data_IF_253731588927
#
_entry.id   IF_253731588927
#
_cell.length_a   1.000
_cell.length_b   1.000
_cell.length_c   1.000
_cell.angle_alpha   90.00
_cell.angle_beta   90.00
_cell.angle_gamma   90.00
#
_symmetry.space_group_name_H-M   'P 1'
#
loop_
_entity.id
_entity.type
_entity.pdbx_description
1 polymer ?
#
# COMPACT_ATOMS: atom_id res chain seq x y z
N UNK A 1 -43.58 -1.48 9.29
CA UNK A 1 -42.64 -2.16 9.18
C UNK A 1 -41.55 -1.47 8.48
N UNK A 2 -41.11 -0.22 9.13
CA UNK A 2 -40.32 1.08 8.58
C UNK A 2 -38.96 0.47 7.69
N UNK A 3 -38.92 0.47 6.56
CA UNK A 3 -37.64 -0.11 6.06
C UNK A 3 -36.66 0.70 5.54
N UNK A 4 -35.54 0.36 6.81
CA UNK A 4 -34.76 1.46 6.18
C UNK A 4 -33.53 1.41 5.43
N UNK A 5 -33.52 2.20 4.08
CA UNK A 5 -32.61 1.13 2.78
C UNK A 5 -31.19 2.36 3.38
N UNK A 6 -30.29 1.18 3.57
CA UNK A 6 -28.72 2.16 3.79
C UNK A 6 -27.88 1.86 2.24
N UNK A 7 -28.08 3.07 2.53
CA UNK A 7 -27.13 3.45 0.69
C UNK A 7 -25.61 3.21 1.47
N UNK A 8 -25.12 2.51 0.41
CA UNK A 8 -23.59 2.30 0.55
C UNK A 8 -23.01 3.08 -0.36
N UNK A 9 -22.17 4.21 0.47
CA UNK A 9 -21.40 4.68 -0.50
C UNK A 9 -20.06 3.71 -0.74
N UNK A 10 -19.16 4.23 -1.95
CA UNK A 10 -17.51 4.15 -1.92
C UNK A 10 -17.17 5.14 -1.66
N UNK A 11 -15.89 5.24 -1.40
CA UNK A 11 -14.74 6.33 -1.42
C UNK A 11 -13.73 5.83 -2.34
N UNK A 12 -13.14 6.21 -3.25
CA UNK A 12 -11.98 6.11 -3.60
C UNK A 12 -10.98 6.65 -3.06
N UNK A 13 -9.50 6.13 -2.93
CA UNK A 13 -8.43 6.79 -2.28
C UNK A 13 -8.04 7.86 -3.77
N UNK A 14 -7.28 9.12 -3.37
CA UNK A 14 -6.77 9.81 -4.55
C UNK A 14 -5.14 9.35 -4.19
N UNK A 15 -4.54 8.71 -5.14
CA UNK A 15 -3.26 8.18 -5.02
C UNK A 15 -1.97 9.18 -5.46
N UNK A 16 -1.07 9.62 -4.98
CA UNK A 16 0.03 10.36 -5.67
C UNK A 16 0.45 9.26 -6.30
N UNK A 17 0.98 9.34 -7.44
CA UNK A 17 1.85 7.94 -8.56
C UNK A 17 3.26 8.10 -7.63
N UNK A 18 3.32 9.28 -7.17
CA UNK A 18 5.32 10.09 -6.98
C UNK A 18 5.09 9.11 -5.65
N UNK A 19 4.27 9.28 -5.05
CA UNK A 19 4.47 8.64 -3.58
C UNK A 19 4.54 7.40 -3.48
N UNK A 20 3.18 6.66 -4.34
CA UNK A 20 3.37 5.07 -4.39
C UNK A 20 5.19 4.55 -4.91
N UNK A 21 5.06 5.34 -6.18
CA UNK A 21 6.52 5.02 -6.51
C UNK A 21 7.71 5.09 -5.87
N UNK A 22 8.06 5.60 -5.25
CA UNK A 22 8.64 6.00 -4.30
C UNK A 22 8.51 4.81 -2.65
N UNK A 23 7.84 4.86 -2.54
CA UNK A 23 7.05 3.80 -1.67
C UNK A 23 7.43 2.41 -1.95
N UNK A 24 7.31 2.21 -3.32
CA UNK A 24 8.11 0.58 -4.08
C UNK A 24 9.33 0.65 -3.62
N UNK A 25 9.97 1.97 -4.32
CA UNK A 25 11.52 1.61 -4.59
C UNK A 25 12.17 1.54 -3.33
N UNK A 26 12.07 2.30 -2.05
CA UNK A 26 12.76 2.13 -0.84
C UNK A 26 11.54 0.57 -0.10
N UNK A 27 10.49 -0.01 -0.35
CA UNK A 27 10.38 -2.03 0.04
C UNK A 27 11.33 -2.45 -0.98
N UNK A 28 11.99 -2.43 -2.22
CA UNK A 28 12.40 -3.23 -2.61
C UNK A 28 13.87 -3.03 -2.30
N UNK A 29 14.25 -1.92 -1.80
CA UNK A 29 16.06 -1.74 -1.18
C UNK A 29 15.74 -2.31 0.05
N UNK A 30 15.34 -2.13 0.60
CA UNK A 30 15.32 -2.80 1.91
C UNK A 30 15.12 -4.46 1.93
N UNK A 31 14.19 -5.28 0.93
CA UNK A 31 14.50 -6.76 0.70
C UNK A 31 16.10 -6.78 0.21
N UNK A 32 16.54 -5.93 -0.97
CA UNK A 32 17.36 -6.12 -1.18
C UNK A 32 18.43 -6.76 -0.16
N UNK A 33 18.76 -5.06 0.55
CA UNK A 33 19.86 -5.12 2.07
C UNK A 33 19.28 -6.21 2.86
N UNK A 34 18.09 -6.69 3.22
CA UNK A 34 17.80 -7.58 3.93
C UNK A 34 18.24 -9.07 3.93
N UNK A 35 18.20 -9.58 2.41
CA UNK A 35 18.07 -10.00 1.80
C UNK A 35 20.12 -10.47 1.37
N UNK A 36 20.36 -9.32 1.05
CA UNK A 36 22.25 -9.65 1.66
C UNK A 36 22.27 -9.73 2.65
N UNK A 37 22.00 -9.21 3.47
CA UNK A 37 22.67 -9.28 5.26
C UNK A 37 22.43 -11.09 5.49
N UNK A 38 21.03 -11.39 5.20
CA UNK A 38 20.73 -12.74 5.65
C UNK A 38 21.71 -13.75 4.37
N UNK A 39 21.85 -13.36 3.71
CA UNK A 39 23.07 -14.07 3.01
C UNK A 39 24.30 -14.08 3.03
N UNK A 40 24.86 -13.82 3.87
CA UNK A 40 26.55 -12.75 4.08
C UNK A 40 27.14 -13.07 5.62
N UNK A 41 25.95 -13.27 6.76
CA UNK A 41 25.82 -13.94 7.51
C UNK A 41 25.72 -15.40 7.94
#
# INVERSE_FOLDING_TARGET
MLSLSVTSKAQWAVIDPTNLAQGIVNSANEIVQTSTTAQNM
#
